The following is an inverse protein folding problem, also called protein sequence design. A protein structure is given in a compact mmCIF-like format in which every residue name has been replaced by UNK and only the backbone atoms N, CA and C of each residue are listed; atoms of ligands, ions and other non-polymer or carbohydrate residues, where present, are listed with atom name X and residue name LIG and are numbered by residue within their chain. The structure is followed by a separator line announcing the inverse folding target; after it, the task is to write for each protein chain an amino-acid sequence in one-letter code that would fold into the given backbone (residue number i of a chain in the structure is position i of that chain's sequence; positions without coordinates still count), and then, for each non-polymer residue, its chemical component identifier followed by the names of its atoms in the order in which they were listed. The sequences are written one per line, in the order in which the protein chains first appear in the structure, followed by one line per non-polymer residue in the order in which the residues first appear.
data_IF_606965670425
#
_entry.id   IF_606965670425
#
_cell.length_a   1.000
_cell.length_b   1.000
_cell.length_c   1.000
_cell.angle_alpha   90.00
_cell.angle_beta   90.00
_cell.angle_gamma   90.00
#
_symmetry.space_group_name_H-M   'P 1'
#
loop_
_entity.id
_entity.type
_entity.pdbx_description
1 polymer ?
#
# COMPACT_ATOMS: atom_id res chain seq x y z
N UNK A 1 8.94 7.52 5.04
CA UNK A 1 7.70 7.73 4.51
C UNK A 1 6.42 6.82 4.42
N UNK A 2 5.89 6.85 5.85
CA UNK A 2 5.40 5.57 6.69
C UNK A 2 3.81 5.62 6.35
N UNK A 3 2.98 4.83 5.92
CA UNK A 3 1.89 4.39 5.63
C UNK A 3 1.36 3.92 6.72
N UNK A 4 1.71 3.85 7.82
CA UNK A 4 1.44 3.94 9.45
C UNK A 4 2.07 4.64 10.06
N UNK A 5 1.37 5.84 11.29
CA UNK A 5 2.13 5.85 12.44
C UNK A 5 1.54 4.80 13.54
N UNK A 6 2.68 4.70 14.34
CA UNK A 6 2.47 4.31 15.80
C UNK A 6 1.44 5.20 16.99
N UNK A 7 0.40 4.91 16.99
CA UNK A 7 -0.10 5.52 17.88
C UNK A 7 -0.16 4.66 19.43
N UNK A 8 0.03 5.56 20.20
CA UNK A 8 0.39 5.11 21.60
C UNK A 8 -0.80 5.62 22.60
N UNK A 9 -2.06 4.78 23.39
CA UNK A 9 -2.54 4.61 24.04
C UNK A 9 -2.21 4.68 25.53
N UNK A 10 -2.36 5.93 26.13
CA UNK A 10 -1.89 5.77 27.70
C UNK A 10 -3.12 4.89 28.08
N UNK A 11 -2.48 3.65 28.88
CA UNK A 11 -3.21 2.19 29.70
C UNK A 11 -3.55 2.83 30.84
N UNK A 12 -2.42 3.37 31.79
CA UNK A 12 -2.22 4.00 33.06
C UNK A 12 -1.48 4.58 33.58
N UNK A 13 -1.44 5.33 34.87
CA UNK A 13 -0.77 6.33 35.31
C UNK A 13 0.18 5.29 36.50
N UNK A 14 1.60 5.47 36.50
CA UNK A 14 2.63 5.41 37.31
C UNK A 14 2.40 5.56 39.18
N UNK A 15 3.03 5.44 39.45
CA UNK A 15 3.32 5.80 41.20
C UNK A 15 3.55 7.74 41.25
N UNK A 16 4.23 7.80 40.65
CA UNK A 16 4.29 9.43 40.39
C UNK A 16 3.54 10.23 39.29
N UNK A 17 2.70 9.49 39.46
CA UNK A 17 1.82 10.29 38.30
C UNK A 17 2.17 10.32 36.41
N UNK A 18 2.94 10.10 36.35
CA UNK A 18 3.46 9.38 35.34
C UNK A 18 2.85 8.87 33.91
N UNK A 19 2.41 9.24 32.59
CA UNK A 19 1.67 8.09 31.64
C UNK A 19 2.34 6.85 31.62
N UNK A 20 1.78 5.69 31.62
CA UNK A 20 1.49 4.26 31.31
C UNK A 20 1.31 4.14 29.59
N UNK A 21 1.97 3.69 28.79
CA UNK A 21 1.79 3.47 27.35
C UNK A 21 1.44 2.11 27.39
N UNK A 22 0.54 1.50 26.68
CA UNK A 22 0.01 0.76 25.94
C UNK A 22 0.69 0.14 24.73
N UNK A 23 0.72 -1.37 24.47
CA UNK A 23 1.85 -1.98 22.44
C UNK A 23 0.68 -0.55 21.75
N UNK A 24 1.82 -0.03 21.33
CA UNK A 24 1.47 0.93 20.11
C UNK A 24 0.49 -0.01 19.12
N UNK A 25 -0.19 0.80 18.43
CA UNK A 25 -1.13 0.43 17.10
C UNK A 25 -0.61 0.91 16.16
N UNK A 26 -0.33 0.21 15.45
CA UNK A 26 -0.19 1.09 13.91
C UNK A 26 -1.59 1.19 13.34
N UNK A 27 -1.88 2.69 13.05
CA UNK A 27 -2.75 3.45 12.70
C UNK A 27 -2.29 4.13 11.24
N UNK A 28 -3.26 3.98 10.17
CA UNK A 28 -2.89 4.44 9.05
C UNK A 28 -2.76 5.96 9.11
N UNK A 29 -1.52 6.74 8.31
CA UNK A 29 -0.93 7.87 8.44
C UNK A 29 -2.03 8.80 7.20
N UNK A 30 -3.02 9.69 7.82
CA UNK A 30 -3.79 10.64 6.91
C UNK A 30 -3.15 11.75 6.67
N UNK A 31 -1.86 11.95 7.12
CA UNK A 31 -1.14 13.39 6.36
C UNK A 31 -0.25 12.47 5.76
N UNK A 32 -0.12 11.37 5.11
CA UNK A 32 0.60 10.67 3.68
C UNK A 32 0.58 11.33 2.75
N UNK A 33 1.66 12.16 2.15
CA UNK A 33 1.77 12.92 0.70
C UNK A 33 1.23 12.12 -0.20
N UNK A 34 1.83 10.81 -0.50
CA UNK A 34 1.80 10.35 -1.48
C UNK A 34 0.49 8.77 -1.11
N UNK A 35 -0.57 8.89 -0.93
CA UNK A 35 -1.34 7.82 -0.61
C UNK A 35 -1.65 6.69 -1.79
N UNK A 36 -1.68 5.56 -1.32
CA UNK A 36 -1.78 3.95 -2.40
C UNK A 36 -0.86 3.52 -2.81
N UNK A 37 -0.29 2.20 -2.34
CA UNK A 37 0.79 1.43 -2.71
C UNK A 37 1.60 1.80 -4.05
N UNK A 38 0.66 1.65 -5.09
CA UNK A 38 0.86 1.37 -6.47
C UNK A 38 1.48 3.12 -6.79
N UNK A 39 0.99 4.11 -6.56
CA UNK A 39 1.66 5.28 -7.02
C UNK A 39 2.57 5.92 -6.26
N UNK A 40 2.79 5.31 -4.84
CA UNK A 40 3.78 5.64 -4.18
C UNK A 40 4.97 5.11 -4.88
N UNK A 41 4.79 3.30 -5.28
CA UNK A 41 6.01 2.91 -5.06
C UNK A 41 6.06 3.47 -7.39
N UNK A 42 5.59 3.69 -8.13
CA UNK A 42 5.82 4.39 -9.12
C UNK A 42 6.72 5.66 -9.07
N UNK A 43 6.74 6.40 -7.78
CA UNK A 43 6.98 7.72 -7.83
C UNK A 43 8.19 7.46 -7.33
N UNK A 44 9.11 6.48 -6.15
CA UNK A 44 9.89 6.07 -5.73
C UNK A 44 10.78 5.52 -7.16
N UNK A 45 10.30 4.40 -7.66
CA UNK A 45 10.86 3.96 -8.81
C UNK A 45 11.58 4.81 -9.85
N UNK A 46 10.87 5.96 -10.64
CA UNK A 46 11.19 6.31 -11.26
C UNK A 46 12.02 7.46 -11.21
N UNK A 47 12.55 7.26 -9.91
CA UNK A 47 13.65 8.23 -9.28
C UNK A 47 14.86 7.46 -10.03
N UNK A 48 14.76 6.29 -9.74
CA UNK A 48 16.56 4.87 -9.85
C UNK A 48 16.10 4.74 -11.19
N UNK A 49 15.27 4.16 -11.54
CA UNK A 49 15.55 3.14 -13.14
C UNK A 49 14.50 3.66 -13.76
N UNK A 50 14.67 3.77 -15.59
CA UNK A 50 13.37 3.55 -16.72
C UNK A 50 12.83 2.73 -16.67
N UNK A 51 11.69 2.56 -16.27
CA UNK A 51 10.40 1.69 -16.08
C UNK A 51 9.80 1.66 -17.92
N UNK A 52 9.54 0.55 -18.41
CA UNK A 52 8.55 0.88 -19.33
C UNK A 52 7.18 1.32 -18.79
N UNK A 53 6.08 0.97 -20.00
CA UNK A 53 4.95 1.56 -19.84
C UNK A 53 3.97 0.15 -19.28
N UNK A 54 4.81 -1.03 -19.62
CA UNK A 54 4.13 -2.23 -18.96
C UNK A 54 4.47 -2.13 -17.69
N UNK A 55 5.56 -2.48 -17.20
CA UNK A 55 6.12 -2.55 -15.64
C UNK A 55 5.85 -1.02 -14.93
N UNK A 56 5.40 -0.02 -15.55
CA UNK A 56 4.38 1.38 -14.61
C UNK A 56 3.45 1.17 -14.36
N UNK A 57 2.01 0.27 -15.42
CA UNK A 57 1.17 0.19 -15.28
C UNK A 57 1.12 -1.28 -13.76
N UNK A 58 2.01 -2.12 -14.34
CA UNK A 58 1.99 -3.43 -13.51
C UNK A 58 2.57 -2.65 -11.72
N UNK A 59 3.04 -2.06 -11.46
CA UNK A 59 2.94 -1.40 -10.38
C UNK A 59 2.27 -0.54 -9.87
N UNK A 60 1.87 0.09 -10.47
CA UNK A 60 0.42 0.94 -10.46
C UNK A 60 -0.90 0.67 -10.08
N UNK A 61 -0.93 -1.02 -10.64
CA UNK A 61 -2.00 -1.82 -10.08
C UNK A 61 -1.99 -2.67 -10.11
N UNK A 62 -1.01 -3.22 -9.57
CA UNK A 62 -0.38 -4.69 -9.15
C UNK A 62 -1.95 -4.99 -7.71
N UNK A 63 -2.57 -4.15 -6.68
CA UNK A 63 -3.77 -4.06 -5.72
C UNK A 63 -4.95 -4.80 -6.52
N UNK A 64 -5.16 -4.42 -8.12
CA UNK A 64 -6.13 -4.62 -8.67
C UNK A 64 -7.62 -3.90 -8.10
N UNK A 65 -8.53 -5.25 -7.74
CA UNK A 65 -9.96 -4.54 -6.81
C UNK A 65 -9.69 -4.18 -5.33
N UNK A 66 -8.24 -4.12 -5.34
CA UNK A 66 -8.59 -4.22 -3.45
C UNK A 66 -8.17 -2.53 -3.45
N UNK A 67 -8.16 -1.82 -4.26
CA UNK A 67 -8.03 -0.28 -4.34
C UNK A 67 -9.44 0.64 -4.29
N UNK A 68 -9.33 1.94 -3.83
CA UNK A 68 -10.68 2.46 -3.90
C UNK A 68 -11.63 2.01 -5.24
N UNK A 69 -12.96 1.80 -5.73
CA UNK A 69 -13.26 1.65 -6.42
C UNK A 69 -13.47 2.78 -7.48
N UNK A 70 -13.65 4.41 -7.47
CA UNK A 70 -13.50 4.62 -8.11
C UNK A 70 -11.86 4.56 -9.61
N UNK A 71 -11.47 3.66 -8.84
CA UNK A 71 -10.10 3.33 -9.99
C UNK A 71 -10.09 1.94 -10.68
N UNK A 72 -10.95 1.28 -10.04
CA UNK A 72 -11.41 -0.05 -10.80
C UNK A 72 -11.34 0.12 -12.63
N UNK A 73 -12.26 1.26 -12.63
CA UNK A 73 -12.60 1.42 -14.31
C UNK A 73 -10.77 1.70 -14.85
N UNK A 74 -10.11 2.25 -14.31
CA UNK A 74 -8.60 2.51 -15.14
C UNK A 74 -7.88 0.91 -15.02
N UNK A 75 -7.50 0.21 -13.55
CA UNK A 75 -6.66 -0.77 -13.51
C UNK A 75 -7.50 -2.14 -14.49
N UNK A 76 -9.24 -1.33 -15.32
CA UNK A 76 -9.72 -2.85 -16.18
C UNK A 76 -8.77 -2.41 -17.37
N UNK A 77 -9.05 -0.97 -17.79
CA UNK A 77 -8.43 -0.66 -19.12
C UNK A 77 -6.74 -0.68 -19.20
N UNK A 78 -5.61 -0.84 -17.82
CA UNK A 78 -4.32 -1.06 -18.17
C UNK A 78 -4.83 -2.89 -18.06
N UNK A 79 -5.20 -3.31 -17.57
CA UNK A 79 -5.72 -5.00 -17.76
C UNK A 79 -6.13 -5.29 -19.56
N UNK A 80 -6.90 -4.61 -20.16
CA UNK A 80 -6.90 -4.56 -21.72
C UNK A 80 -5.94 -4.46 -22.49
N UNK A 81 -5.30 -3.30 -22.06
CA UNK A 81 -3.59 -2.51 -22.88
C UNK A 81 -2.45 -3.83 -22.58
N UNK A 82 -2.27 -4.20 -21.30
CA UNK A 82 -1.29 -4.57 -20.73
C UNK A 82 -1.70 -6.69 -19.81
N UNK A 83 -1.96 -6.98 -20.26
CA UNK A 83 -2.34 -8.26 -19.46
C UNK A 83 -1.40 -8.94 -18.56
N UNK A 84 -0.48 -8.44 -18.55
CA UNK A 84 0.52 -9.13 -17.41
C UNK A 84 0.27 -8.06 -16.47
N UNK A 85 -0.44 -7.10 -16.26
CA UNK A 85 -1.00 -6.46 -14.94
C UNK A 85 -2.26 -7.17 -13.93
N UNK A 86 -2.83 -8.15 -15.01
CA UNK A 86 -3.64 -9.03 -14.41
C UNK A 86 -2.66 -10.39 -13.66
N UNK A 87 -1.90 -10.82 -14.52
CA UNK A 87 -1.44 -11.52 -13.96
C UNK A 87 -0.56 -11.19 -12.74
N UNK A 88 0.23 -10.29 -12.74
CA UNK A 88 1.27 -9.21 -11.37
C UNK A 88 0.02 -9.69 -10.40
N UNK A 89 -0.96 -9.06 -10.86
CA UNK A 89 -2.14 -9.04 -9.35
C UNK A 89 -2.49 -10.44 -9.27
N UNK A 90 -2.84 -11.57 -10.23
CA UNK A 90 -3.09 -12.69 -9.40
C UNK A 90 -1.85 -13.16 -8.73
N UNK A 91 -0.73 -12.67 -9.07
CA UNK A 91 0.46 -13.90 -8.71
C UNK A 91 0.37 -13.11 -7.12
N UNK A 92 0.25 -11.55 -6.72
CA UNK A 92 0.13 -10.94 -5.52
C UNK A 92 -0.75 -11.61 -4.62
N UNK A 93 -1.76 -11.64 -5.22
CA UNK A 93 -3.36 -12.51 -4.74
C UNK A 93 -2.67 -14.07 -3.95
N UNK A 94 -2.40 -14.87 -5.05
CA UNK A 94 -1.89 -16.24 -4.30
C UNK A 94 -0.47 -16.39 -3.70
N UNK A 95 0.64 -15.19 -3.95
CA UNK A 95 1.14 -15.36 -2.51
C UNK A 95 0.97 -14.97 -1.07
N UNK A 96 -0.26 -13.78 -1.08
CA UNK A 96 -0.32 -13.42 -0.02
C UNK A 96 -1.91 -14.12 0.72
N UNK A 97 -2.70 -14.51 -0.04
CA UNK A 97 -4.20 -14.62 0.34
C UNK A 97 -4.00 -16.40 0.05
N UNK A 98 -3.54 -17.22 -0.77
CA UNK A 98 -2.98 -18.65 -0.74
C UNK A 98 -1.90 -18.96 0.00
N UNK A 99 -0.66 -18.52 -0.01
CA UNK A 99 0.23 -19.20 0.30
C UNK A 99 0.75 -18.88 1.48
N UNK A 100 0.01 -17.19 2.00
CA UNK A 100 0.79 -16.22 2.91
C UNK A 100 2.34 -16.33 3.27
N UNK A 101 3.07 -15.97 2.41
CA UNK A 101 4.05 -15.51 2.11
C UNK A 101 4.02 -13.89 1.88
#
# INVERSE_FOLDING_TARGET
MDDYVIQQEIVSVDQGGGPVYGPGQAVWNEEALWPGHGDKSLIMLMGHIDLTVEEKLCIRYHMGAFTDSKEWKYYTEAVKRCPNVLYTHTADMIATKIKGV
#
